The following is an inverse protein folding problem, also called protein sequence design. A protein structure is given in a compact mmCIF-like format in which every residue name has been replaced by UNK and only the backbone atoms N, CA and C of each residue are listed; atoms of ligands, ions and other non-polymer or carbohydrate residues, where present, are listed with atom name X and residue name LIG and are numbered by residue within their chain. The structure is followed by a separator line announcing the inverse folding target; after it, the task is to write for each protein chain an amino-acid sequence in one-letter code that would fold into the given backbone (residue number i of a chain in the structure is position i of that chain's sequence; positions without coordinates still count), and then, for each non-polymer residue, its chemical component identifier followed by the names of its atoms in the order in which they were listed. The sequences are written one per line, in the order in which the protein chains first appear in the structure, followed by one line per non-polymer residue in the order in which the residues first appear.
data_IF_805770026785
#
_entry.id   IF_805770026785
#
_cell.length_a   1.000
_cell.length_b   1.000
_cell.length_c   1.000
_cell.angle_alpha   90.00
_cell.angle_beta   90.00
_cell.angle_gamma   90.00
#
_symmetry.space_group_name_H-M   'P 1'
#
loop_
_entity.id
_entity.type
_entity.pdbx_description
1 polymer ?
#
# COMPACT_ATOMS: atom_id res chain seq x y z
N UNK A 1 -8.50 10.97 5.91
CA UNK A 1 -7.43 10.25 5.18
C UNK A 1 -6.41 10.17 5.80
N UNK A 2 -5.21 9.67 5.65
CA UNK A 2 -4.21 9.54 6.32
C UNK A 2 -3.12 9.91 5.40
N UNK A 3 -2.04 10.73 5.68
CA UNK A 3 -0.97 11.08 4.40
C UNK A 3 -1.10 11.55 3.20
N UNK A 4 -1.01 10.98 1.76
CA UNK A 4 1.23 11.21 2.29
C UNK A 4 1.74 12.17 2.76
N UNK A 5 2.84 12.48 3.34
CA UNK A 5 3.70 13.47 3.55
C UNK A 5 4.16 14.62 2.41
N UNK A 6 4.53 14.04 1.54
CA UNK A 6 4.96 14.93 0.51
C UNK A 6 4.57 13.96 -1.00
N UNK A 7 3.73 15.15 -2.08
CA UNK A 7 3.48 14.08 -2.94
C UNK A 7 4.45 14.70 -4.29
N UNK A 8 4.97 13.69 -5.22
CA UNK A 8 6.24 14.69 -6.12
C UNK A 8 5.36 13.97 -7.90
N UNK A 9 5.05 14.40 -8.78
CA UNK A 9 4.97 13.91 -10.08
C UNK A 9 3.32 13.34 -10.47
N UNK A 10 3.31 12.30 -10.84
CA UNK A 10 1.70 12.22 -11.22
C UNK A 10 0.87 11.33 -9.87
N UNK A 11 -0.04 12.23 -9.60
CA UNK A 11 -1.13 11.89 -8.36
C UNK A 11 -1.61 10.78 -9.17
N UNK A 12 -2.64 10.19 -7.89
CA UNK A 12 -3.17 8.96 -8.37
C UNK A 12 -4.25 8.36 -6.90
N UNK A 13 -5.57 8.21 -7.01
CA UNK A 13 -6.62 7.87 -5.96
C UNK A 13 -7.30 7.04 -6.55
N UNK A 14 -7.54 5.95 -5.27
CA UNK A 14 -7.88 4.88 -5.66
C UNK A 14 -9.03 4.73 -4.16
N UNK A 15 -9.66 6.01 -3.58
CA UNK A 15 -10.64 6.07 -2.82
C UNK A 15 -11.95 5.21 -3.16
N UNK A 16 -12.35 4.73 -2.18
CA UNK A 16 -13.57 3.72 -2.13
C UNK A 16 -12.84 1.92 -3.02
N UNK A 17 -12.21 1.84 -3.04
CA UNK A 17 -11.71 0.65 -3.05
C UNK A 17 -10.91 -0.42 -2.43
N UNK A 18 -11.82 -0.80 -1.62
CA UNK A 18 -11.60 -0.88 0.18
C UNK A 18 -12.02 -2.82 0.16
N UNK A 19 -12.29 -3.50 -0.13
CA UNK A 19 -12.30 -5.07 -0.67
C UNK A 19 -11.08 -5.41 -1.32
N UNK A 20 -9.88 -5.40 -0.29
CA UNK A 20 -8.44 -5.62 -1.19
C UNK A 20 -8.77 -7.08 -1.18
N UNK A 21 -8.03 -8.13 -2.21
CA UNK A 21 -7.89 -9.52 -2.12
C UNK A 21 -6.39 -9.69 -2.55
N UNK A 22 -5.81 -9.13 -2.82
CA UNK A 22 -4.48 -8.77 -3.84
C UNK A 22 -3.55 -7.31 -3.62
N UNK A 23 -2.55 -7.38 -3.67
CA UNK A 23 -1.21 -6.61 -3.12
C UNK A 23 -0.35 -7.37 -3.88
N UNK A 24 0.37 -6.10 -5.27
CA UNK A 24 1.62 -6.05 -6.14
C UNK A 24 2.32 -5.18 -5.60
N UNK A 25 3.81 -5.55 -5.29
CA UNK A 25 4.59 -4.86 -5.16
C UNK A 25 6.02 -5.26 -5.91
N UNK A 26 6.59 -4.46 -6.55
CA UNK A 26 7.90 -4.40 -7.06
C UNK A 26 8.84 -2.98 -6.05
N UNK A 27 9.72 -4.01 -5.54
CA UNK A 27 10.92 -3.31 -5.06
C UNK A 27 12.29 -3.23 -5.50
N UNK A 28 12.89 -2.43 -5.23
CA UNK A 28 14.54 -2.02 -5.40
C UNK A 28 15.31 -1.57 -4.15
N UNK A 29 16.67 -1.65 -4.39
CA UNK A 29 17.36 -1.43 -2.73
C UNK A 29 16.63 0.24 -2.12
N UNK A 30 16.11 1.13 -2.57
CA UNK A 30 15.84 1.82 -2.09
C UNK A 30 14.80 2.81 -2.59
N UNK A 31 13.81 1.55 -3.12
CA UNK A 31 12.48 1.89 -3.66
C UNK A 31 11.14 1.42 -3.36
N UNK A 32 10.44 1.58 -3.58
CA UNK A 32 8.96 0.74 -4.39
C UNK A 32 8.99 1.36 -5.55
N UNK A 33 8.74 0.52 -6.45
CA UNK A 33 9.05 0.86 -7.97
C UNK A 33 7.44 0.59 -8.85
N UNK A 34 7.05 -0.31 -8.24
CA UNK A 34 5.27 -0.46 -8.89
C UNK A 34 4.71 -0.88 -7.18
N UNK A 35 3.20 -0.46 -7.48
CA UNK A 35 2.02 -0.81 -6.40
C UNK A 35 1.03 -0.89 -7.34
N UNK A 36 -0.02 -2.16 -7.06
CA UNK A 36 -0.76 -2.27 -7.49
C UNK A 36 -1.94 -3.64 -6.79
N UNK A 37 -2.96 -3.11 -6.63
CA UNK A 37 -4.39 -3.65 -6.00
C UNK A 37 -4.95 -4.60 -6.62
N UNK A 38 -6.05 -6.03 -6.33
CA UNK A 38 -6.61 -6.01 -6.65
C UNK A 38 -7.99 -6.19 -5.50
N UNK A 39 -9.05 -5.81 -6.18
CA UNK A 39 -10.39 -6.12 -5.22
C UNK A 39 -11.44 -7.25 -5.82
N UNK A 40 -11.82 -7.60 -4.58
CA UNK A 40 -13.55 -8.40 -5.30
C UNK A 40 -14.13 -7.18 -5.47
N UNK A 41 -15.21 -7.90 -6.47
CA UNK A 41 -16.22 -7.09 -6.46
C UNK A 41 -17.17 -7.31 -5.47
N UNK A 42 -18.78 -6.94 -5.70
CA UNK A 42 -19.52 -7.19 -4.54
C UNK A 42 -20.74 -7.42 -5.95
N UNK A 43 -20.66 -8.50 -5.99
CA UNK A 43 -22.22 -9.29 -6.90
C UNK A 43 -22.63 -9.91 -5.75
N UNK A 44 -24.07 -9.31 -5.76
CA UNK A 44 -25.40 -9.98 -4.93
C UNK A 44 -25.52 -11.72 -5.08
N UNK A 45 -25.03 -11.78 -6.16
CA UNK A 45 -24.80 -13.69 -6.98
C UNK A 45 -23.62 -14.71 -5.93
N UNK A 46 -22.64 -14.57 -4.76
CA UNK A 46 -22.04 -15.05 -3.92
C UNK A 46 -21.09 -15.66 -5.08
N UNK A 47 -20.56 -15.43 -5.97
CA UNK A 47 -19.05 -15.43 -6.68
C UNK A 47 -18.52 -13.89 -6.45
N UNK A 48 -17.45 -13.72 -5.86
CA UNK A 48 -16.52 -12.24 -5.98
C UNK A 48 -15.50 -12.03 -7.47
N UNK A 49 -15.90 -11.89 -8.26
CA UNK A 49 -14.90 -11.53 -9.40
C UNK A 49 -13.77 -10.55 -8.85
N UNK A 50 -12.78 -10.88 -9.19
CA UNK A 50 -11.55 -10.30 -9.07
C UNK A 50 -10.77 -9.42 -10.12
N UNK A 51 -10.38 -8.39 -9.33
CA UNK A 51 -10.28 -7.17 -10.86
C UNK A 51 -8.94 -6.67 -10.30
N UNK A 52 -8.00 -6.66 -10.92
CA UNK A 52 -6.88 -6.04 -10.79
C UNK A 52 -6.87 -4.25 -11.15
N UNK A 53 -7.04 -3.35 -9.87
CA UNK A 53 -7.06 -1.84 -10.70
C UNK A 53 -5.52 -1.43 -11.19
N UNK A 54 -5.43 0.02 -11.16
CA UNK A 54 -4.42 0.33 -12.16
C UNK A 54 -3.19 -0.17 -11.35
N UNK A 55 -2.44 -0.20 -12.39
CA UNK A 55 -0.59 -0.18 -11.67
C UNK A 55 -0.06 1.10 -11.73
N UNK A 56 0.52 1.29 -10.45
CA UNK A 56 1.27 2.44 -10.38
C UNK A 56 2.69 2.06 -10.16
N UNK A 57 3.60 3.26 -11.01
CA UNK A 57 4.84 2.95 -11.32
C UNK A 57 5.20 1.97 -12.34
N UNK A 58 6.68 1.17 -12.07
CA UNK A 58 7.25 0.38 -13.59
C UNK A 58 7.56 -0.86 -12.65
N UNK A 59 7.00 -2.18 -13.07
CA UNK A 59 7.13 -3.31 -12.36
C UNK A 59 8.91 -3.55 -12.67
N UNK A 60 9.31 -3.44 -12.72
CA UNK A 60 10.53 -2.94 -13.08
C UNK A 60 11.72 -3.62 -11.80
N UNK A 61 11.30 -3.30 -10.66
CA UNK A 61 12.30 -3.53 -9.57
C UNK A 61 13.10 -5.50 -9.21
N UNK A 62 13.80 -5.12 -8.71
CA UNK A 62 14.93 -6.23 -8.88
C UNK A 62 13.94 -7.34 -7.90
N UNK A 63 12.76 -7.44 -6.93
CA UNK A 63 12.26 -8.13 -6.14
C UNK A 63 10.41 -7.71 -6.53
N UNK A 64 9.72 -8.62 -6.36
CA UNK A 64 8.75 -8.95 -6.77
C UNK A 64 8.08 -9.77 -5.38
N UNK A 65 6.85 -9.28 -4.82
CA UNK A 65 5.70 -9.71 -3.56
C UNK A 65 4.53 -9.52 -4.10
N UNK A 66 3.95 -10.58 -3.73
CA UNK A 66 2.48 -10.52 -3.87
C UNK A 66 1.95 -10.94 -2.68
N UNK A 67 0.87 -10.05 -1.57
CA UNK A 67 -0.03 -10.29 -0.79
C UNK A 67 -0.97 -10.58 -1.09
N UNK A 68 -1.42 -11.62 -0.76
CA UNK A 68 -2.92 -12.36 -0.35
C UNK A 68 -3.66 -12.31 0.99
N UNK A 69 -4.78 -11.19 0.93
CA UNK A 69 -5.54 -11.02 1.94
C UNK A 69 -6.63 -12.42 1.86
N UNK A 70 -7.57 -12.28 2.96
CA UNK A 70 -8.15 -13.63 2.93
C UNK A 70 -9.82 -13.10 3.50
N UNK A 71 -10.24 -11.62 2.30
CA UNK A 71 -11.63 -10.86 2.43
C UNK A 71 -12.36 -12.10 2.63
N UNK A 72 -13.68 -11.61 3.28
CA UNK A 72 -13.47 -10.25 4.46
C UNK A 72 -12.68 -11.22 5.64
N UNK A 73 -12.53 -11.92 5.89
CA UNK A 73 -12.14 -12.17 7.25
C UNK A 73 -10.63 -11.53 7.93
N UNK A 74 -9.96 -11.35 6.34
CA UNK A 74 -8.23 -10.30 7.01
C UNK A 74 -8.28 -9.38 5.79
N UNK A 75 -8.12 -8.18 6.77
CA UNK A 75 -8.69 -6.55 6.29
C UNK A 75 -7.42 -5.77 6.74
N UNK A 76 -7.05 -4.82 5.99
CA UNK A 76 -5.90 -4.04 6.59
C UNK A 76 -6.33 -3.37 8.17
N UNK A 77 -5.36 -3.13 8.81
CA UNK A 77 -5.56 -2.55 10.68
C UNK A 77 -3.99 -1.35 10.55
N UNK A 78 -3.23 -1.36 10.06
CA UNK A 78 -1.93 -0.57 9.61
C UNK A 78 -1.42 -0.49 8.05
N UNK A 79 -1.02 0.67 8.21
CA UNK A 79 -0.17 0.88 6.67
C UNK A 79 1.00 1.55 7.72
N UNK A 80 2.35 0.77 7.29
CA UNK A 80 3.81 1.86 7.99
C UNK A 80 4.73 1.17 6.79
N UNK A 81 5.73 2.32 7.22
CA UNK A 81 7.06 2.37 6.59
C UNK A 81 7.88 3.38 6.72
N UNK A 82 8.70 3.44 5.75
CA UNK A 82 9.50 4.66 5.96
C UNK A 82 10.16 5.37 4.72
N UNK A 83 10.34 6.78 4.61
CA UNK A 83 10.73 7.48 3.54
C UNK A 83 12.31 7.51 3.45
N UNK A 84 12.89 7.60 2.28
CA UNK A 84 14.27 8.28 2.51
C UNK A 84 14.31 9.19 1.66
N UNK A 85 14.73 10.79 2.16
CA UNK A 85 15.06 11.85 1.37
C UNK A 85 13.38 12.16 0.73
N UNK A 86 12.59 11.41 1.12
CA UNK A 86 10.64 11.91 0.53
C UNK A 86 10.69 10.98 -0.03
N UNK A 87 11.15 9.80 -0.63
CA UNK A 87 11.17 9.06 -0.92
C UNK A 87 10.43 7.42 -0.55
N UNK A 88 8.80 7.45 -0.55
CA UNK A 88 8.85 5.59 -0.29
C UNK A 88 9.73 4.58 -0.64
N UNK A 89 10.67 4.44 0.48
CA UNK A 89 11.58 3.18 0.62
C UNK A 89 11.77 1.77 1.12
N UNK A 90 10.33 2.24 2.11
CA UNK A 90 10.00 0.98 2.37
C UNK A 90 8.30 0.79 2.97
N UNK A 91 7.81 -0.47 2.80
CA UNK A 91 6.18 -0.23 3.15
C UNK A 91 5.92 -1.72 3.80
N UNK A 92 5.26 -2.16 4.99
CA UNK A 92 4.65 -3.13 5.59
C UNK A 92 3.11 -2.69 5.51
N UNK A 93 2.21 -4.26 5.23
CA UNK A 93 1.06 -3.90 5.40
C UNK A 93 0.78 -4.72 6.74
N UNK A 94 0.36 -4.61 7.66
CA UNK A 94 -0.40 -5.20 8.58
C UNK A 94 -1.93 -5.29 8.71
N UNK A 95 -2.26 -6.71 8.48
CA UNK A 95 -4.07 -7.08 8.80
C UNK A 95 -4.29 -7.64 10.45
N UNK A 96 -5.16 -8.05 10.51
CA UNK A 96 -6.06 -8.48 11.62
C UNK A 96 -5.26 -9.75 11.83
N UNK A 97 -4.47 -10.61 10.93
CA UNK A 97 -4.20 -11.56 11.12
C UNK A 97 -2.26 -11.74 11.40
N UNK A 98 -1.84 -11.00 10.52
CA UNK A 98 -0.35 -11.00 10.17
C UNK A 98 0.46 -9.82 9.44
N UNK A 99 1.42 -9.45 9.59
CA UNK A 99 2.37 -8.61 8.85
C UNK A 99 3.20 -9.41 7.63
N UNK A 100 2.68 -8.03 6.67
CA UNK A 100 3.55 -8.33 5.62
C UNK A 100 4.78 -7.46 4.67
N UNK A 101 5.96 -7.85 5.16
CA UNK A 101 6.58 -7.12 4.72
C UNK A 101 7.75 -7.28 5.97
N UNK A 102 8.68 -5.73 5.85
CA UNK A 102 9.01 -4.93 4.67
C UNK A 102 9.01 -5.30 2.92
N UNK A 103 8.18 -4.50 2.86
CA UNK A 103 9.16 -4.61 0.98
C UNK A 103 9.41 -4.04 1.02
N UNK A 104 10.82 -3.58 -0.11
CA UNK A 104 11.93 -2.28 0.12
C UNK A 104 13.21 -2.47 0.98
N UNK A 105 14.08 -1.38 1.91
CA UNK A 105 15.20 -1.38 2.04
C UNK A 105 14.46 -0.37 3.02
N UNK A 106 14.65 -1.16 4.53
CA UNK A 106 14.55 -0.09 6.00
C UNK A 106 16.07 0.42 6.39
N UNK A 107 15.94 0.98 7.18
CA UNK A 107 17.04 2.37 7.21
C UNK A 107 18.42 1.90 8.57
N UNK A 108 17.43 0.72 9.13
CA UNK A 108 18.51 -0.23 9.92
C UNK A 108 19.66 -0.35 10.23
N UNK A 109 20.72 0.80 10.61
CA UNK A 109 21.80 0.91 10.97
C UNK A 109 22.40 1.53 10.06
N UNK A 110 21.87 1.89 8.99
CA UNK A 110 22.67 3.17 8.06
C UNK A 110 22.24 4.68 8.47
N UNK A 111 23.43 5.42 8.37
CA UNK A 111 23.08 6.69 8.69
C UNK A 111 22.69 7.71 7.73
N UNK A 112 21.81 7.00 6.94
CA UNK A 112 21.18 7.68 6.12
C UNK A 112 19.38 8.17 7.13
N UNK A 113 19.05 9.83 6.38
CA UNK A 113 17.75 9.79 6.79
C UNK A 113 16.79 9.29 6.49
N UNK A 114 16.40 7.93 6.89
CA UNK A 114 15.33 7.36 6.54
C UNK A 114 14.02 7.88 7.66
N UNK A 115 13.09 8.25 7.39
CA UNK A 115 12.24 8.86 8.41
C UNK A 115 10.73 7.81 8.06
N UNK A 116 10.17 7.19 9.34
CA UNK A 116 9.15 6.33 9.38
C UNK A 116 8.14 7.09 9.58
N UNK A 117 6.83 6.02 8.94
CA UNK A 117 5.75 6.92 8.96
C UNK A 117 4.86 5.38 9.39
N UNK A 118 3.12 5.69 10.19
CA UNK A 118 2.54 4.71 10.55
C UNK A 118 1.38 5.38 10.48
N UNK A 119 0.35 4.52 9.67
CA UNK A 119 -1.19 4.99 9.46
C UNK A 119 -2.11 3.50 10.26
N UNK A 120 -2.23 3.96 11.21
CA UNK A 120 -2.79 2.76 12.21
C UNK A 120 -4.26 3.08 12.32
N UNK A 121 -5.13 2.12 11.40
CA UNK A 121 -6.48 2.47 11.28
C UNK A 121 -7.98 1.66 11.89
N UNK A 122 -7.12 1.07 13.54
CA UNK A 122 -7.37 0.56 14.34
C UNK A 122 -7.76 -1.09 14.62
N UNK A 123 -8.28 -1.97 14.92
CA UNK A 123 -9.14 -3.37 14.67
C UNK A 123 -10.32 -3.45 13.89
N UNK A 124 -10.62 -3.01 13.42
CA UNK A 124 -11.90 -3.05 12.34
C UNK A 124 -11.55 -2.80 11.19
N UNK A 125 -12.36 -3.10 10.37
CA UNK A 125 -12.22 -3.44 9.03
C UNK A 125 -12.87 -1.29 8.32
N UNK A 126 -11.73 -1.09 8.95
CA UNK A 126 -11.45 0.73 8.32
C UNK A 126 -11.01 1.17 6.82
N UNK A 127 -10.54 0.40 6.34
CA UNK A 127 -9.76 0.57 5.07
C UNK A 127 -10.65 1.28 4.05
N UNK A 128 -10.17 2.32 3.52
CA UNK A 128 -11.14 3.27 2.13
C UNK A 128 -10.58 3.02 1.01
N UNK A 129 -9.20 2.59 0.96
CA UNK A 129 -8.70 2.98 -0.27
C UNK A 129 -7.46 3.64 -0.10
N UNK A 130 -6.74 3.75 -0.88
CA UNK A 130 -5.31 4.24 -0.93
C UNK A 130 -5.16 5.72 -2.24
N UNK A 131 -4.71 6.25 -1.95
CA UNK A 131 -3.84 7.40 -2.66
C UNK A 131 -2.41 7.66 -2.91
N UNK A 132 -1.91 7.98 -3.70
CA UNK A 132 -0.81 8.58 -3.77
C UNK A 132 0.34 9.27 -4.91
N UNK A 133 1.59 9.04 -4.66
CA UNK A 133 2.15 9.54 -6.33
C UNK A 133 3.08 8.44 -7.03
N UNK A 134 3.36 8.90 -8.09
CA UNK A 134 4.42 8.16 -9.06
C UNK A 134 5.28 9.54 -9.48
N UNK A 135 6.66 8.99 -9.41
CA UNK A 135 7.61 10.43 -9.68
C UNK A 135 8.78 9.53 -10.09
N UNK A 136 9.05 9.53 -11.30
CA UNK A 136 10.12 9.09 -12.28
C UNK A 136 10.38 7.34 -12.18
N UNK A 137 8.77 7.20 -12.32
CA UNK A 137 8.95 5.73 -12.46
C UNK A 137 8.51 4.87 -11.82
N UNK A 138 8.68 5.38 -10.39
CA UNK A 138 9.15 4.60 -9.03
C UNK A 138 7.26 5.52 -8.34
N UNK A 139 6.83 4.54 -7.01
CA UNK A 139 5.73 5.24 -6.19
C UNK A 139 6.52 6.06 -5.48
N UNK A 140 6.12 7.01 -5.32
CA UNK A 140 7.38 8.22 -4.71
C UNK A 140 6.28 8.30 -2.68
N UNK A 141 4.84 8.54 -3.18
CA UNK A 141 4.53 8.40 -1.81
C UNK A 141 3.03 7.56 -1.66
N UNK A 142 2.49 7.35 -0.29
CA UNK A 142 1.37 6.69 0.00
C UNK A 142 0.38 7.03 0.98
N UNK A 143 -0.69 6.96 0.50
CA UNK A 143 -1.75 7.20 1.76
C UNK A 143 -3.05 6.75 1.64
N UNK A 144 -3.62 6.48 2.93
CA UNK A 144 -4.98 6.17 3.56
C UNK A 144 -6.11 6.16 3.43
N UNK A 145 -7.29 6.36 2.91
CA UNK A 145 -8.46 6.42 3.36
C UNK A 145 -9.05 5.97 4.63
N UNK A 146 -10.03 6.51 5.56
CA UNK A 146 -10.25 5.77 6.53
C UNK A 146 -11.98 6.31 6.59
N UNK A 147 -12.83 4.95 6.14
CA UNK A 147 -14.14 4.91 6.38
C UNK A 147 -14.68 4.97 8.06
N UNK A 148 -15.69 6.15 8.16
CA UNK A 148 -15.90 6.53 8.96
C UNK A 148 -16.46 5.21 9.76
N UNK A 149 -16.37 5.46 11.05
CA UNK A 149 -17.17 4.90 12.28
C UNK A 149 -18.91 4.61 12.04
N UNK A 150 -19.01 3.36 11.42
CA UNK A 150 -20.54 3.58 11.54
C UNK A 150 -21.58 2.39 12.88
#
# INVERSE_FOLDING_TARGET
KLGPKEMKGKIWDQKNKSKIVQINISHGNNCINSFQISIASADDEGMDDVYAQKLYGKPDGMNFSTVAIDHPKEFLVCVSGEYLNGKLASIVFVTNKRSYGPFGKTGGGSNLAYEPFSFDLGPRNLFGGFDGSVYKGSVHAIGVYVKPYG
#
